data_IF_017240333710
#
_entry.id   IF_017240333710
#
_cell.length_a   1.000
_cell.length_b   1.000
_cell.length_c   1.000
_cell.angle_alpha   90.00
_cell.angle_beta   90.00
_cell.angle_gamma   90.00
#
_symmetry.space_group_name_H-M   'P 1'
#
loop_
_entity.id
_entity.type
_entity.pdbx_description
1 polymer ?
#
# COMPACT_ATOMS: atom_id res chain seq x y z
N UNK A 1 -6.92 -16.51 -1.23
CA UNK A 1 -6.61 -16.91 0.21
C UNK A 1 -5.60 -17.09 0.79
N UNK A 2 -4.81 -16.70 1.79
CA UNK A 2 -5.49 -15.27 2.71
C UNK A 2 -6.30 -14.22 2.44
N UNK A 3 -6.90 -13.97 3.13
CA UNK A 3 -7.54 -12.47 3.51
C UNK A 3 -6.79 -11.92 4.55
N UNK A 4 -6.19 -11.06 5.04
CA UNK A 4 -6.18 -10.51 6.55
C UNK A 4 -7.13 -10.84 7.34
N UNK A 5 -8.32 -10.83 7.00
CA UNK A 5 -9.31 -11.16 7.72
C UNK A 5 -9.71 -12.53 8.00
N UNK A 6 -9.36 -13.21 7.20
CA UNK A 6 -9.15 -15.12 7.95
C UNK A 6 -8.14 -15.32 8.72
N UNK A 7 -6.80 -14.72 8.93
CA UNK A 7 -5.81 -14.72 9.58
C UNK A 7 -6.47 -14.20 11.19
N UNK A 8 -6.76 -12.84 11.09
CA UNK A 8 -7.20 -12.41 11.99
C UNK A 8 -8.66 -13.35 12.78
N UNK A 9 -9.52 -13.36 12.25
CA UNK A 9 -10.47 -14.43 13.01
C UNK A 9 -9.79 -15.55 13.33
N UNK A 10 -8.82 -16.47 12.81
CA UNK A 10 -8.07 -17.51 13.36
C UNK A 10 -7.05 -16.76 14.53
N UNK A 11 -6.51 -15.96 14.58
CA UNK A 11 -6.00 -15.39 15.96
C UNK A 11 -7.67 -14.58 17.11
N UNK A 12 -8.24 -14.47 16.83
CA UNK A 12 -9.71 -14.12 17.50
C UNK A 12 -9.38 -15.69 17.97
N UNK A 13 -9.98 -16.66 17.30
CA UNK A 13 -10.45 -18.53 17.77
C UNK A 13 -9.66 -18.89 18.77
N UNK A 14 -8.16 -18.38 18.68
CA UNK A 14 -7.11 -19.42 19.16
C UNK A 14 -7.39 -18.74 20.80
N UNK A 15 -7.54 -17.29 20.62
CA UNK A 15 -7.17 -16.50 21.91
C UNK A 15 -8.92 -16.79 22.99
N UNK A 16 -9.44 -16.53 21.98
CA UNK A 16 -11.02 -16.60 23.07
C UNK A 16 -12.49 -17.76 22.30
N UNK A 17 -11.81 -18.81 21.89
CA UNK A 17 -12.68 -20.27 21.36
C UNK A 17 -13.78 -19.92 20.20
N UNK A 18 -14.28 -18.56 20.14
CA UNK A 18 -14.67 -18.38 19.41
C UNK A 18 -15.21 -16.79 18.77
N UNK A 19 -15.34 -16.57 17.44
CA UNK A 19 -15.84 -15.19 17.24
C UNK A 19 -16.89 -14.05 18.04
N UNK A 20 -18.24 -15.54 17.93
CA UNK A 20 -19.10 -15.20 19.02
C UNK A 20 -18.59 -14.40 20.04
N UNK A 21 -17.74 -15.25 21.23
CA UNK A 21 -17.14 -14.77 22.33
C UNK A 21 -16.57 -13.42 22.33
N UNK A 22 -15.49 -13.43 21.07
CA UNK A 22 -14.65 -12.19 21.04
C UNK A 22 -15.83 -10.84 21.36
N UNK A 23 -17.12 -10.77 20.20
CA UNK A 23 -17.58 -10.24 19.99
C UNK A 23 -18.77 -9.78 21.30
N UNK A 24 -18.87 -10.93 22.36
CA UNK A 24 -19.44 -10.35 23.34
C UNK A 24 -18.61 -9.22 24.49
N UNK A 25 -17.04 -10.00 24.04
CA UNK A 25 -15.90 -9.39 24.89
C UNK A 25 -15.55 -8.31 24.50
N UNK A 26 -15.97 -7.83 23.46
CA UNK A 26 -15.76 -5.99 22.88
C UNK A 26 -17.07 -5.14 22.92
N UNK A 27 -18.65 -6.12 23.33
CA UNK A 27 -19.53 -5.55 23.43
C UNK A 27 -20.43 -5.37 22.18
N UNK A 28 -19.86 -6.50 21.24
CA UNK A 28 -20.54 -5.69 19.37
C UNK A 28 -21.18 -6.79 19.28
N UNK A 29 -22.61 -6.74 18.68
CA UNK A 29 -23.04 -7.55 18.19
C UNK A 29 -22.78 -8.54 17.16
N UNK A 30 -23.01 -9.93 17.06
CA UNK A 30 -21.73 -10.94 16.38
C UNK A 30 -22.45 -10.30 15.11
N UNK A 31 -23.34 -10.46 14.33
CA UNK A 31 -24.05 -10.36 12.93
C UNK A 31 -23.14 -8.67 12.60
N UNK A 32 -22.88 -7.70 13.19
CA UNK A 32 -21.89 -6.73 13.44
C UNK A 32 -20.17 -7.02 12.87
N UNK A 33 -20.01 -7.96 13.71
CA UNK A 33 -18.45 -8.48 13.53
C UNK A 33 -18.45 -9.03 12.33
N UNK A 34 -19.40 -9.99 11.95
CA UNK A 34 -19.31 -10.95 10.91
C UNK A 34 -19.38 -10.40 9.59
N UNK A 35 -20.51 -9.17 9.70
CA UNK A 35 -20.49 -8.19 8.54
C UNK A 35 -19.16 -7.28 8.01
N UNK A 36 -18.40 -7.34 9.02
CA UNK A 36 -17.07 -6.72 9.73
C UNK A 36 -16.10 -7.29 8.31
N UNK A 37 -16.11 -8.41 8.56
CA UNK A 37 -14.86 -9.71 8.21
C UNK A 37 -15.48 -10.30 6.16
N UNK A 38 -16.85 -9.85 6.36
CA UNK A 38 -17.19 -10.26 4.88
C UNK A 38 -17.17 -9.19 4.17
N UNK A 39 -16.78 -7.68 4.52
CA UNK A 39 -17.33 -6.70 3.42
C UNK A 39 -15.67 -6.24 3.50
N UNK A 40 -14.75 -6.87 4.64
CA UNK A 40 -13.20 -6.37 4.81
C UNK A 40 -12.85 -5.43 6.18
N UNK A 41 -11.89 -5.82 6.66
CA UNK A 41 -11.63 -4.63 7.66
C UNK A 41 -12.02 -3.43 7.51
N UNK A 42 -10.82 -2.88 6.39
CA UNK A 42 -11.41 -1.67 5.51
C UNK A 42 -12.20 -0.63 5.26
N UNK A 43 -13.56 -1.70 5.48
CA UNK A 43 -14.83 -0.98 5.18
C UNK A 43 -15.34 -0.86 6.62
N UNK A 44 -15.05 -1.46 7.65
CA UNK A 44 -15.92 -0.98 9.17
C UNK A 44 -15.39 0.76 9.53
N UNK A 45 -16.10 0.97 10.38
CA UNK A 45 -16.29 2.64 10.39
C UNK A 45 -15.28 2.23 11.97
N UNK A 46 -14.59 3.29 11.55
CA UNK A 46 -13.16 3.61 12.86
C UNK A 46 -13.43 3.35 14.34
N UNK A 47 -14.74 3.77 14.95
CA UNK A 47 -14.89 3.04 15.97
C UNK A 47 -15.03 1.63 16.29
N UNK A 48 -15.50 0.48 15.21
CA UNK A 48 -15.45 -0.36 15.81
C UNK A 48 -13.89 -1.18 15.09
N UNK A 49 -13.06 -0.53 14.26
CA UNK A 49 -11.88 -0.73 14.13
C UNK A 49 -11.16 -0.09 16.09
N UNK A 50 -11.05 0.67 16.40
CA UNK A 50 -10.55 0.85 17.88
C UNK A 50 -11.00 -0.38 19.07
N UNK A 51 -12.16 -0.55 18.92
CA UNK A 51 -12.75 -1.21 19.73
C UNK A 51 -11.95 -2.57 19.24
N UNK A 52 -11.89 -3.49 18.36
CA UNK A 52 -11.16 -4.69 17.62
C UNK A 52 -9.90 -4.51 17.87
N UNK A 53 -9.25 -3.58 17.81
CA UNK A 53 -7.65 -3.68 18.06
C UNK A 53 -6.88 -3.10 19.42
N UNK A 54 -7.96 -2.99 20.50
CA UNK A 54 -7.25 -2.61 21.57
C UNK A 54 -8.04 -3.73 22.24
N UNK A 55 -8.87 -4.42 22.02
CA UNK A 55 -9.23 -5.71 22.77
C UNK A 55 -8.05 -6.88 22.59
N UNK A 56 -7.32 -7.02 21.14
CA UNK A 56 -6.50 -7.72 20.68
C UNK A 56 -5.39 -7.33 20.88
N UNK A 57 -5.19 -6.47 21.52
CA UNK A 57 -3.21 -5.81 21.61
C UNK A 57 -3.01 -5.59 20.26
N UNK A 58 -3.38 -4.88 19.20
CA UNK A 58 -2.79 -5.47 17.73
C UNK A 58 -3.34 -3.80 17.27
N UNK A 59 -1.72 -3.24 16.19
CA UNK A 59 -2.22 -2.14 15.68
C UNK A 59 -2.58 -2.36 14.50
N UNK A 60 -3.72 -1.51 14.10
CA UNK A 60 -4.82 -1.83 13.10
C UNK A 60 -4.29 -0.76 12.24
N UNK A 61 -3.49 0.23 12.32
CA UNK A 61 -2.72 0.55 11.04
C UNK A 61 -1.84 -0.20 10.17
N UNK A 62 -1.21 -1.06 11.30
CA UNK A 62 -0.24 -2.13 10.22
C UNK A 62 -0.99 -2.85 9.39
N UNK A 63 -2.10 -3.12 9.99
CA UNK A 63 -3.26 -4.24 9.59
C UNK A 63 -3.29 -3.78 8.32
N UNK A 64 -3.90 -2.79 8.05
CA UNK A 64 -4.33 -1.75 6.82
C UNK A 64 -3.42 -1.02 5.76
N UNK A 65 -1.68 -1.23 6.36
CA UNK A 65 -1.03 -0.31 5.28
C UNK A 65 -0.35 -1.50 5.04
N UNK A 66 -0.19 -2.26 5.88
CA UNK A 66 1.08 -3.97 5.51
C UNK A 66 0.11 -5.11 5.48
N UNK A 67 -0.96 -5.14 6.17
CA UNK A 67 -1.65 -6.52 5.73
C UNK A 67 -0.43 -7.54 7.00
N UNK A 68 -0.27 -6.93 7.93
CA UNK A 68 0.28 -7.53 9.18
C UNK A 68 -0.71 -7.71 10.88
N UNK A 69 -0.68 -8.52 11.12
CA UNK A 69 -0.95 -8.47 12.63
C UNK A 69 0.49 -8.10 13.54
N UNK A 70 0.28 -7.33 13.83
CA UNK A 70 1.76 -6.64 14.80
C UNK A 70 0.96 -6.45 16.53
N UNK A 71 1.94 -6.80 17.37
CA UNK A 71 1.11 -6.33 18.55
C UNK A 71 1.81 -4.93 19.20
N UNK A 72 0.33 -4.47 19.91
CA UNK A 72 0.65 -2.79 20.04
C UNK A 72 0.02 -2.51 21.59
N UNK A 73 1.12 -2.05 22.04
CA UNK A 73 0.88 -2.09 23.61
C UNK A 73 1.89 -0.25 23.52
N UNK A 74 1.16 1.19 23.09
CA UNK A 74 1.34 2.25 23.19
C UNK A 74 1.75 2.31 25.61
N UNK A 75 2.76 3.18 25.54
CA UNK A 75 3.32 3.41 26.48
C UNK A 75 2.64 4.61 27.13
N UNK A 76 2.67 5.77 25.85
CA UNK A 76 2.36 7.16 26.07
C UNK A 76 0.76 7.12 26.34
N UNK A 77 0.06 8.05 27.54
CA UNK A 77 -1.38 8.07 27.63
C UNK A 77 -1.82 9.25 26.44
N UNK A 78 -1.03 10.15 25.94
CA UNK A 78 -1.90 10.63 24.88
C UNK A 78 -2.17 9.63 23.49
N UNK A 79 -0.85 8.63 23.48
CA UNK A 79 -1.74 7.48 22.31
C UNK A 79 -2.82 6.59 22.45
N UNK A 80 -2.72 6.32 23.47
CA UNK A 80 -3.47 5.53 24.23
C UNK A 80 -5.03 6.23 24.13
N UNK A 81 -5.55 7.61 23.88
CA UNK A 81 -6.70 8.29 24.05
C UNK A 81 -7.65 7.61 22.61
N UNK A 82 -8.89 7.33 22.99
CA UNK A 82 -9.71 7.31 21.75
C UNK A 82 -9.33 8.04 20.60
N UNK A 83 -9.35 9.49 20.73
CA UNK A 83 -9.15 9.86 19.64
C UNK A 83 -7.30 10.53 18.48
N UNK A 84 -6.46 9.84 19.80
CA UNK A 84 -6.01 9.52 19.10
C UNK A 84 -5.56 8.71 18.10
N UNK A 85 -6.01 7.27 18.59
CA UNK A 85 -6.11 5.71 17.66
C UNK A 85 -7.47 5.98 16.66
N UNK A 86 -8.25 6.71 16.56
CA UNK A 86 -9.47 7.02 15.56
C UNK A 86 -8.66 7.77 14.93
N UNK A 87 -7.66 9.15 15.05
CA UNK A 87 -6.90 9.81 14.08
C UNK A 87 -5.80 9.18 13.33
N UNK A 88 -5.22 7.94 13.73
CA UNK A 88 -3.98 7.33 13.26
C UNK A 88 -5.04 5.90 12.14
N UNK A 89 -5.88 5.78 12.48
CA UNK A 89 -6.58 4.70 11.57
C UNK A 89 -7.57 5.47 10.69
N UNK A 90 -7.73 6.61 10.70
CA UNK A 90 -8.05 7.22 9.58
C UNK A 90 -7.15 7.58 8.36
N UNK A 91 -6.11 8.11 9.25
CA UNK A 91 -5.01 8.51 8.61
C UNK A 91 -4.38 7.29 7.60
N UNK A 92 -4.33 5.96 8.20
CA UNK A 92 -4.10 4.34 7.56
C UNK A 92 -5.59 4.18 6.54
N UNK A 93 -6.58 4.52 7.05
CA UNK A 93 -7.65 4.49 5.83
C UNK A 93 -7.12 5.02 4.67
N UNK A 94 -6.85 6.97 4.78
CA UNK A 94 -6.63 7.53 3.45
C UNK A 94 -5.68 6.98 2.96
N UNK A 95 -4.30 6.58 3.27
CA UNK A 95 -3.38 6.23 2.81
C UNK A 95 -3.61 5.08 2.25
N UNK A 96 -4.35 4.04 2.18
CA UNK A 96 -4.50 2.55 1.32
C UNK A 96 -5.37 3.30 0.08
N UNK A 97 -6.63 4.16 0.72
CA UNK A 97 -7.28 4.18 -0.39
C UNK A 97 -6.58 5.33 -1.72
N UNK A 98 -5.38 5.98 -1.21
CA UNK A 98 -4.93 6.75 -2.27
C UNK A 98 -3.99 5.71 -3.00
N UNK A 99 -3.12 5.03 -1.90
CA UNK A 99 -2.84 3.93 -3.05
C UNK A 99 -3.76 2.46 -3.94
N UNK A 100 -4.58 2.92 -3.55
CA UNK A 100 -5.47 1.94 -4.31
C UNK A 100 -5.74 3.03 -5.47
N UNK A 101 -6.24 3.99 -5.34
CA UNK A 101 -6.68 4.86 -6.75
C UNK A 101 -5.16 4.88 -7.63
N UNK A 102 -4.35 5.19 -7.07
CA UNK A 102 -2.71 5.18 -7.68
C UNK A 102 -2.49 3.57 -8.30
N UNK A 103 -2.75 2.80 -7.68
CA UNK A 103 -2.30 1.37 -8.58
C UNK A 103 -3.37 1.28 -9.95
N UNK A 104 -4.79 1.56 -9.57
CA UNK A 104 -5.76 1.75 -10.22
C UNK A 104 -5.45 2.71 -11.56
N UNK A 105 -4.57 3.60 -11.17
CA UNK A 105 -3.84 4.71 -12.38
C UNK A 105 -3.14 3.87 -13.47
N UNK A 106 -1.97 3.53 -12.71
CA UNK A 106 -1.08 2.64 -13.36
C UNK A 106 -1.65 1.34 -14.17
N UNK A 107 -1.90 1.05 -13.63
CA UNK A 107 -3.13 -0.37 -14.20
C UNK A 107 -3.29 -0.11 -15.52
N UNK A 108 -4.45 1.40 -15.54
CA UNK A 108 -4.72 1.74 -16.76
C UNK A 108 -3.89 2.88 -17.87
N UNK A 109 -2.59 3.27 -17.40
CA UNK A 109 -1.68 3.25 -17.83
C UNK A 109 -0.89 2.45 -18.32
N UNK A 110 -0.43 0.94 -18.08
CA UNK A 110 -0.19 0.20 -18.22
C UNK A 110 -0.69 -0.33 -19.87
N UNK A 111 -1.95 -0.44 -19.30
CA UNK A 111 -2.94 -1.00 -20.41
C UNK A 111 -2.76 0.15 -21.74
N UNK A 112 -2.85 1.59 -21.33
CA UNK A 112 -2.62 2.39 -22.72
C UNK A 112 -1.33 2.19 -23.63
N UNK A 113 -0.32 1.79 -22.54
CA UNK A 113 1.44 1.99 -22.96
C UNK A 113 1.24 0.84 -24.07
N UNK A 114 0.93 -0.52 -23.16
CA UNK A 114 1.29 -1.85 -24.15
C UNK A 114 0.61 -1.89 -25.29
N UNK A 115 -0.92 -1.06 -25.26
CA UNK A 115 -1.88 -0.80 -26.87
C UNK A 115 -0.87 -0.12 -27.96
N UNK A 116 -0.60 1.06 -27.46
CA UNK A 116 0.47 1.95 -28.38
C UNK A 116 1.56 1.35 -29.13
N UNK A 117 2.27 0.50 -28.04
CA UNK A 117 3.53 -0.22 -28.48
C UNK A 117 2.85 -0.80 -29.60
N UNK A 118 2.10 -2.23 -29.68
CA UNK A 118 1.17 -3.19 -30.14
C UNK A 118 0.86 -2.27 -31.74
N UNK A 119 0.56 -1.19 -31.56
CA UNK A 119 0.12 -0.56 -32.45
C UNK A 119 1.00 0.65 -33.32
N UNK A 120 2.06 0.02 -32.96
CA UNK A 120 3.74 1.00 -33.25
C UNK A 120 3.12 2.64 -33.28
N UNK A 121 2.31 3.00 -32.29
CA UNK A 121 2.18 4.40 -31.73
C UNK A 121 3.24 4.79 -30.42
N UNK A 122 4.43 5.58 -31.19
CA UNK A 122 5.01 6.35 -30.33
C UNK A 122 5.11 7.58 -29.63
N UNK A 123 4.74 7.74 -28.49
CA UNK A 123 4.23 9.24 -27.91
C UNK A 123 5.80 10.01 -27.86
N UNK A 124 7.04 9.61 -28.10
CA UNK A 124 8.17 10.45 -27.83
C UNK A 124 8.42 10.87 -26.65
N UNK A 125 7.47 10.46 -25.65
CA UNK A 125 7.71 10.70 -23.85
C UNK A 125 8.82 10.21 -23.19
N UNK A 126 9.69 10.53 -22.85
CA UNK A 126 10.79 9.20 -22.22
C UNK A 126 10.87 8.88 -21.19
N UNK A 127 9.10 9.49 -20.42
CA UNK A 127 8.85 8.79 -19.05
C UNK A 127 7.74 7.89 -19.42
N UNK A 128 6.94 7.90 -20.85
CA UNK A 128 6.47 6.94 -21.22
C UNK A 128 7.60 5.32 -21.43
N UNK A 129 8.59 5.94 -22.29
CA UNK A 129 9.80 4.71 -22.66
C UNK A 129 9.90 3.75 -21.17
N UNK A 130 10.47 4.80 -20.25
CA UNK A 130 10.77 4.45 -19.30
C UNK A 130 9.88 3.31 -18.37
N UNK A 131 8.42 4.00 -18.23
CA UNK A 131 7.81 3.13 -17.68
C UNK A 131 7.18 1.62 -18.51
N UNK A 132 7.35 1.81 -19.80
CA UNK A 132 7.27 0.79 -20.69
C UNK A 132 8.26 -0.81 -20.37
N UNK A 133 9.58 0.27 -20.48
CA UNK A 133 10.67 -0.80 -20.45
C UNK A 133 10.30 -1.56 -18.89
N UNK A 134 10.43 -0.64 -17.97
CA UNK A 134 9.92 -1.03 -16.40
C UNK A 134 9.05 -2.50 -16.52
N UNK A 135 7.86 -2.11 -17.21
CA UNK A 135 6.81 -2.97 -16.82
C UNK A 135 6.93 -4.43 -17.86
N UNK A 136 8.36 -4.57 -18.65
CA UNK A 136 8.70 -5.52 -19.36
C UNK A 136 9.46 -6.38 -18.36
N UNK A 137 10.25 -5.56 -16.85
CA UNK A 137 10.72 -6.23 -16.45
C UNK A 137 10.08 -7.63 -15.28
N UNK A 138 11.00 -8.53 -14.74
CA UNK A 138 10.54 -9.21 -13.86
C UNK A 138 10.46 -8.20 -12.44
N UNK A 139 10.03 -8.71 -10.98
CA UNK A 139 10.50 -8.34 -9.99
C UNK A 139 11.70 -8.24 -9.84
N UNK A 140 12.66 -8.97 -10.39
CA UNK A 140 14.05 -8.75 -9.71
C UNK A 140 14.69 -7.51 -10.60
N UNK A 141 14.53 -7.78 -12.31
CA UNK A 141 14.67 -6.61 -12.96
C UNK A 141 14.32 -5.03 -12.40
N UNK A 142 13.02 -5.10 -11.63
CA UNK A 142 12.47 -3.46 -11.71
C UNK A 142 13.15 -3.57 -10.20
N UNK A 143 13.31 -4.21 -9.54
CA UNK A 143 14.11 -3.88 -7.81
C UNK A 143 16.19 -3.37 -9.00
N UNK A 144 16.56 -4.03 -9.49
CA UNK A 144 17.83 -3.50 -9.97
C UNK A 144 17.73 -2.58 -11.01
N UNK A 145 16.69 -2.12 -11.60
CA UNK A 145 16.12 -1.00 -12.40
C UNK A 145 16.32 0.51 -11.31
N UNK A 146 15.33 0.02 -10.14
CA UNK A 146 15.30 1.09 -9.27
C UNK A 146 16.53 1.56 -8.51
N UNK A 147 17.26 0.80 -7.82
CA UNK A 147 18.79 0.79 -7.82
C UNK A 147 19.65 1.17 -8.34
N UNK A 148 19.80 1.06 -9.98
CA UNK A 148 20.37 1.67 -11.33
C UNK A 148 20.31 3.23 -11.20
N UNK A 149 18.78 3.57 -11.67
CA UNK A 149 18.22 4.62 -11.52
C UNK A 149 18.22 5.85 -10.00
N UNK A 150 18.49 4.98 -9.09
CA UNK A 150 18.46 5.88 -7.84
C UNK A 150 20.38 6.35 -7.83
N UNK A 151 21.25 5.29 -8.13
CA UNK A 151 22.73 5.74 -8.13
C UNK A 151 22.81 6.83 -8.64
N UNK A 152 21.93 6.22 -10.06
CA UNK A 152 22.21 7.86 -10.90
C UNK A 152 21.97 8.97 -10.45
N UNK A 153 20.81 9.32 -10.00
CA UNK A 153 20.58 10.70 -8.93
C UNK A 153 21.35 11.24 -8.22
N UNK A 154 22.60 10.58 -7.87
CA UNK A 154 23.64 11.01 -6.89
C UNK A 154 24.95 11.22 -7.53
N UNK A 155 24.87 11.07 -8.94
CA UNK A 155 26.20 11.78 -9.99
C UNK A 155 25.75 13.00 -10.44
N UNK A 156 26.92 14.02 -10.17
CA UNK A 156 26.58 15.69 -10.27
C UNK A 156 25.94 15.96 -12.18
N UNK A 157 26.80 14.97 -12.86
CA UNK A 157 26.68 14.98 -14.53
C UNK A 157 25.37 14.81 -14.76
N UNK A 158 24.94 14.25 -14.40
CA UNK A 158 23.01 13.79 -14.52
C UNK A 158 21.86 14.32 -13.55
N UNK A 159 22.50 15.71 -12.73
CA UNK A 159 21.33 16.15 -11.95
C UNK A 159 21.73 17.47 -12.02
N UNK A 160 23.26 17.98 -12.35
CA UNK A 160 23.10 19.36 -12.42
C UNK A 160 22.92 20.13 -13.62
N UNK A 161 22.82 20.81 -14.45
CA UNK A 161 22.25 21.36 -15.69
C UNK A 161 23.65 22.54 -15.86
N UNK A 162 24.21 22.45 -15.12
CA UNK A 162 25.82 23.41 -15.36
C UNK A 162 26.72 22.47 -15.96
N UNK A 163 26.68 21.34 -15.23
CA UNK A 163 27.69 20.10 -15.76
C UNK A 163 27.27 19.35 -16.65
N UNK A 164 26.07 19.17 -17.51
CA UNK A 164 25.61 18.25 -18.49
C UNK A 164 26.72 18.59 -19.18
N UNK A 165 26.80 17.16 -19.85
CA UNK A 165 27.90 16.49 -20.96
C UNK A 165 27.57 17.31 -22.27
N UNK A 166 28.33 18.27 -23.22
CA UNK A 166 28.54 18.62 -23.95
C UNK A 166 27.99 17.75 -25.04
N UNK A 167 26.71 17.85 -25.60
CA UNK A 167 26.01 17.13 -27.04
C UNK A 167 26.54 16.03 -27.75
N UNK A 168 26.83 14.81 -27.50
CA UNK A 168 27.27 14.00 -28.11
C UNK A 168 27.65 14.65 -29.44
N UNK A 169 28.58 14.76 -30.35
CA UNK A 169 28.85 15.22 -31.73
C UNK A 169 28.12 14.24 -32.79
N UNK A 170 28.30 12.50 -32.46
CA UNK A 170 27.49 11.54 -33.45
C UNK A 170 26.23 11.60 -33.28
N UNK A 171 25.36 11.96 -32.58
CA UNK A 171 23.82 12.12 -32.20
C UNK A 171 23.24 12.62 -34.25
N UNK A 172 23.16 11.57 -34.77
CA UNK A 172 23.47 12.14 -36.39
C UNK A 172 21.69 11.68 -36.49
N UNK A 173 20.93 12.72 -36.32
CA UNK A 173 19.32 12.54 -36.84
C UNK A 173 19.27 11.51 -38.02
N UNK A 174 19.20 10.72 -37.83
CA UNK A 174 18.32 9.38 -38.94
C UNK A 174 16.78 9.54 -39.13
#
# INVERSE_FOLDING_TARGET
MGKIEDNLKKHIIEHYGSLKSFAAQIYMPYTTLDSIFKRGIKNSSVNNLVKIGSELGISINSLILEEKIVPYYPQDEIVKTPQYQKMLINNALVTSSQRDILNQLLDFLKREITLNDTNDIFTGIPEEDLLYYFWKLNSYGQETAIHRVSELTEINKYTDPDDAPAQDPDHKEE
#
